data_IF_899846718543
#
_entry.id   IF_899846718543
#
_cell.length_a   1.000
_cell.length_b   1.000
_cell.length_c   1.000
_cell.angle_alpha   90.00
_cell.angle_beta   90.00
_cell.angle_gamma   90.00
#
_symmetry.space_group_name_H-M   'P 1'
#
loop_
_entity.id
_entity.type
_entity.pdbx_description
1 polymer ?
#
# COMPACT_ATOMS: atom_id res chain seq x y z
N UNK A 1 4.04 -27.70 4.72
CA UNK A 1 2.91 -26.75 3.73
C UNK A 1 4.07 -26.12 2.84
N UNK A 2 3.45 -26.59 1.47
CA UNK A 2 3.82 -26.17 0.11
C UNK A 2 4.43 -24.53 0.51
N UNK A 3 5.51 -23.47 0.63
CA UNK A 3 5.19 -21.81 0.64
C UNK A 3 4.26 -21.33 -0.08
N UNK A 4 3.98 -21.84 -1.37
CA UNK A 4 2.86 -21.56 -2.33
C UNK A 4 1.87 -21.21 -1.83
N UNK A 5 1.14 -22.46 -1.55
CA UNK A 5 0.37 -23.18 -0.48
C UNK A 5 -0.25 -22.29 0.94
N UNK A 6 1.17 -21.63 1.55
CA UNK A 6 0.56 -21.41 2.83
C UNK A 6 0.54 -19.56 2.43
N UNK A 7 1.23 -19.24 1.24
CA UNK A 7 1.00 -17.81 0.76
C UNK A 7 -0.29 -17.58 0.78
N UNK A 8 -0.88 -18.25 -0.69
CA UNK A 8 -2.38 -18.84 -1.08
C UNK A 8 -3.47 -18.52 0.23
N UNK A 9 -2.78 -19.25 0.94
CA UNK A 9 -3.73 -19.65 2.13
C UNK A 9 -4.01 -18.26 3.44
N UNK A 10 -3.28 -17.18 3.28
CA UNK A 10 -2.70 -15.75 4.17
C UNK A 10 -3.69 -14.64 3.04
N UNK A 11 -3.62 -15.10 1.51
CA UNK A 11 -4.32 -14.18 0.78
C UNK A 11 -5.69 -14.30 0.79
N UNK A 12 -6.20 -15.87 1.09
CA UNK A 12 -7.65 -15.91 1.02
C UNK A 12 -8.44 -16.00 2.54
N UNK A 13 -7.45 -15.80 3.64
CA UNK A 13 -7.76 -15.86 4.67
C UNK A 13 -8.03 -13.97 5.30
N UNK A 14 -7.09 -13.00 4.72
CA UNK A 14 -7.60 -11.82 4.21
C UNK A 14 -8.63 -11.54 3.52
N UNK A 15 -9.01 -11.79 2.70
CA UNK A 15 -10.26 -12.09 2.14
C UNK A 15 -11.33 -12.27 3.23
N UNK A 16 -11.21 -13.56 3.67
CA UNK A 16 -12.56 -14.02 4.77
C UNK A 16 -12.20 -13.32 5.81
N UNK A 17 -11.57 -12.46 6.55
CA UNK A 17 -11.68 -11.12 7.06
C UNK A 17 -12.50 -10.48 7.10
N UNK A 18 -12.94 -9.99 5.64
CA UNK A 18 -13.93 -8.93 5.49
C UNK A 18 -15.23 -9.29 5.90
N UNK A 19 -15.58 -10.52 6.37
CA UNK A 19 -16.90 -10.68 6.84
C UNK A 19 -17.10 -11.13 8.48
N UNK A 20 -15.82 -10.64 9.12
CA UNK A 20 -16.47 -10.86 10.16
C UNK A 20 -17.18 -9.69 11.16
N UNK A 21 -17.58 -9.45 11.93
CA UNK A 21 -18.75 -9.11 12.36
C UNK A 21 -17.91 -7.68 12.80
N UNK A 22 -16.78 -7.34 13.25
CA UNK A 22 -16.45 -6.46 13.32
C UNK A 22 -15.28 -5.76 12.88
N UNK A 23 -15.32 -6.40 11.63
CA UNK A 23 -14.71 -5.99 10.32
C UNK A 23 -15.11 -4.25 10.09
N UNK A 24 -13.78 -3.58 10.42
CA UNK A 24 -14.05 -2.30 9.75
C UNK A 24 -12.95 -1.77 9.13
N UNK A 25 -13.41 -1.24 7.60
CA UNK A 25 -12.47 -1.11 6.23
C UNK A 25 -11.84 0.11 6.51
N UNK A 26 -12.60 1.17 7.15
CA UNK A 26 -12.05 2.39 7.53
C UNK A 26 -10.81 2.55 8.81
N UNK A 27 -10.95 1.70 9.43
CA UNK A 27 -9.96 1.21 10.81
C UNK A 27 -8.43 0.37 10.12
N UNK A 28 -8.82 -0.12 8.97
CA UNK A 28 -7.34 -0.82 8.04
C UNK A 28 -6.87 0.19 7.48
N UNK A 29 -7.88 0.94 7.07
CA UNK A 29 -7.32 2.14 5.93
C UNK A 29 -6.78 3.11 6.68
N UNK A 30 -6.91 3.45 7.67
CA UNK A 30 -6.40 4.69 8.62
C UNK A 30 -4.94 3.83 9.12
N UNK A 31 -4.91 2.54 9.81
CA UNK A 31 -3.72 1.71 10.07
C UNK A 31 -3.12 1.86 9.07
N UNK A 32 -3.23 1.60 7.63
CA UNK A 32 -1.84 1.75 6.51
C UNK A 32 -1.16 3.04 6.33
N UNK A 33 -2.26 4.09 6.52
CA UNK A 33 -1.62 5.45 6.39
C UNK A 33 -1.09 6.12 7.25
N UNK A 34 -1.40 5.53 8.29
CA UNK A 34 -0.48 6.17 9.87
C UNK A 34 0.51 5.46 9.81
N UNK A 35 1.14 4.14 9.06
CA UNK A 35 2.11 3.63 9.03
C UNK A 35 3.05 3.82 8.19
N UNK A 36 2.70 3.80 6.74
CA UNK A 36 3.11 3.98 5.86
C UNK A 36 2.78 5.02 4.89
N UNK A 37 4.07 6.05 4.47
CA UNK A 37 3.98 7.23 3.70
C UNK A 37 4.16 6.65 2.08
N UNK A 38 3.20 7.93 1.23
CA UNK A 38 3.10 7.67 0.07
C UNK A 38 4.98 7.28 -0.25
N UNK A 39 5.33 7.85 -0.31
CA UNK A 39 7.04 7.80 -0.69
C UNK A 39 7.79 6.77 -0.15
N UNK A 40 7.25 5.58 0.99
CA UNK A 40 8.07 4.65 1.24
C UNK A 40 7.31 3.84 0.59
N UNK A 41 6.00 4.05 -0.01
CA UNK A 41 4.90 2.90 -0.90
C UNK A 41 5.59 2.99 -2.14
N UNK A 42 5.87 4.47 -2.63
CA UNK A 42 6.04 4.41 -4.25
C UNK A 42 7.85 3.62 -4.12
N UNK A 43 8.73 3.85 -2.89
CA UNK A 43 9.98 3.35 -3.33
C UNK A 43 9.79 1.74 -2.93
N UNK A 44 9.18 1.28 -2.26
CA UNK A 44 9.16 -0.05 -2.07
C UNK A 44 8.17 -1.00 -3.55
N UNK A 45 7.15 -0.22 -4.06
CA UNK A 45 6.64 -0.36 -5.07
C UNK A 45 7.60 -0.40 -6.58
N UNK A 46 8.56 0.58 -6.22
CA UNK A 46 9.59 0.26 -7.21
C UNK A 46 10.55 -0.78 -7.38
N UNK A 47 11.15 -0.46 -6.10
CA UNK A 47 11.95 -1.67 -5.71
C UNK A 47 11.03 -3.17 -6.31
N UNK A 48 9.87 -3.74 -5.66
CA UNK A 48 9.37 -4.70 -6.15
C UNK A 48 9.51 -5.05 -7.92
N UNK A 49 8.99 -3.64 -8.79
CA UNK A 49 8.98 -3.79 -10.51
C UNK A 49 10.45 -3.80 -10.44
N UNK A 50 11.22 -3.44 -10.06
CA UNK A 50 12.82 -3.79 -10.36
C UNK A 50 13.02 -5.09 -10.37
N UNK A 51 13.10 -5.12 -9.26
CA UNK A 51 13.00 -6.90 -8.53
C UNK A 51 12.56 -7.88 -9.78
N UNK A 52 11.25 -7.82 -10.57
CA UNK A 52 10.88 -8.59 -11.60
C UNK A 52 11.62 -7.88 -13.18
N UNK A 53 12.17 -6.73 -12.86
CA UNK A 53 12.44 -6.53 -14.64
C UNK A 53 13.88 -6.97 -14.55
N UNK A 54 14.96 -7.01 -13.63
CA UNK A 54 15.90 -7.25 -13.25
C UNK A 54 16.36 -8.80 -13.39
N UNK A 55 15.67 -9.50 -12.89
CA UNK A 55 15.72 -11.37 -12.66
C UNK A 55 15.94 -11.42 -11.24
N UNK A 56 15.51 -10.85 -10.70
CA UNK A 56 16.61 -10.87 -9.07
C UNK A 56 17.76 -10.67 -8.42
N UNK A 57 18.32 -10.28 -9.58
CA UNK A 57 19.92 -10.07 -9.33
C UNK A 57 20.16 -8.87 -8.51
N UNK A 58 19.02 -7.84 -8.46
CA UNK A 58 19.22 -6.53 -7.27
C UNK A 58 20.26 -7.08 -5.95
N UNK A 59 21.35 -6.63 -6.03
CA UNK A 59 22.31 -6.42 -5.14
C UNK A 59 22.40 -5.30 -3.98
N UNK A 60 20.94 -4.39 -4.75
CA UNK A 60 20.80 -3.39 -3.26
C UNK A 60 19.34 -3.34 -3.17
N UNK A 61 18.57 -4.30 -2.99
CA UNK A 61 17.58 -4.66 -1.87
C UNK A 61 17.45 -3.23 -0.70
N UNK A 62 16.46 -2.60 -0.47
CA UNK A 62 16.21 -1.79 0.48
C UNK A 62 15.48 -2.18 1.24
N UNK A 63 14.77 -3.35 1.43
CA UNK A 63 13.71 -4.43 2.17
C UNK A 63 14.30 -5.98 1.97
N UNK A 64 14.85 -6.89 2.94
CA UNK A 64 14.78 -7.92 3.36
C UNK A 64 13.42 -8.29 2.60
N UNK A 65 13.53 -9.70 2.44
CA UNK A 65 12.21 -10.86 1.89
C UNK A 65 11.32 -10.75 2.62
N UNK A 66 11.16 -10.63 4.00
CA UNK A 66 10.57 -10.29 5.21
C UNK A 66 9.34 -9.21 5.16
N UNK A 67 10.10 -7.90 5.41
CA UNK A 67 9.95 -6.90 4.92
C UNK A 67 9.09 -6.45 3.78
N UNK A 68 9.25 -7.21 2.84
CA UNK A 68 8.67 -7.11 1.67
C UNK A 68 7.34 -7.50 1.72
N UNK A 69 7.39 -8.95 2.07
CA UNK A 69 6.37 -9.71 2.00
C UNK A 69 5.33 -9.01 3.39
N UNK A 70 5.89 -8.27 4.12
CA UNK A 70 5.05 -7.51 5.74
C UNK A 70 4.25 -6.57 4.61
N UNK A 71 4.99 -5.81 4.34
CA UNK A 71 4.82 -4.97 2.77
C UNK A 71 3.82 -5.09 1.89
N UNK A 72 4.04 -6.25 0.92
CA UNK A 72 2.49 -6.84 0.18
C UNK A 72 1.89 -7.15 0.63
N UNK A 73 1.37 -7.58 1.98
CA UNK A 73 0.35 -7.75 2.61
C UNK A 73 -0.08 -7.17 3.26
N UNK A 74 0.48 -5.92 3.75
CA UNK A 74 -0.32 -4.33 4.17
C UNK A 74 -1.19 -3.82 3.46
N UNK A 75 -0.36 -3.80 2.45
CA UNK A 75 -0.89 -3.20 0.55
C UNK A 75 -1.72 -4.40 0.06
N UNK A 76 -2.16 -5.36 -0.11
CA UNK A 76 -3.39 -6.29 -0.23
C UNK A 76 -4.33 -5.92 0.65
N UNK A 77 -4.27 -6.05 1.65
CA UNK A 77 -4.92 -5.90 2.86
C UNK A 77 -5.90 -3.90 2.77
N UNK A 78 -5.00 -2.95 2.45
CA UNK A 78 -5.23 -1.63 2.24
C UNK A 78 -6.35 -1.89 1.12
N UNK A 79 -5.88 -2.34 0.24
CA UNK A 79 -6.68 -2.17 -1.06
C UNK A 79 -8.25 -3.07 -0.82
N UNK A 80 -8.29 -4.73 -0.25
CA UNK A 80 -9.52 -5.50 -0.04
C UNK A 80 -10.27 -4.10 0.94
N UNK A 81 -9.73 -3.46 1.80
CA UNK A 81 -10.85 -2.32 2.48
C UNK A 81 -10.73 -1.22 2.11
N UNK A 82 -9.99 -0.80 0.86
CA UNK A 82 -10.78 0.21 -0.04
C UNK A 82 -12.10 -0.27 -0.97
N UNK A 83 -11.51 -1.45 -1.49
CA UNK A 83 -12.82 -2.12 -2.05
C UNK A 83 -14.33 -2.35 -1.43
N UNK A 84 -14.06 -3.03 -0.53
CA UNK A 84 -14.93 -2.96 0.80
C UNK A 84 -16.07 -1.60 0.95
N UNK A 85 -15.39 -0.74 1.41
CA UNK A 85 -15.91 0.26 1.90
C UNK A 85 -16.63 1.40 0.83
N UNK A 86 -15.94 1.01 -0.74
CA UNK A 86 -16.75 1.16 -1.60
C UNK A 86 -18.14 0.63 -1.79
N UNK A 87 -17.61 -0.64 -1.66
CA UNK A 87 -18.84 -1.94 -2.06
C UNK A 87 -20.60 -1.66 -0.93
N UNK A 88 -19.87 -1.47 0.33
CA UNK A 88 -20.61 -0.73 1.41
C UNK A 88 -20.86 0.37 1.18
N UNK A 89 -20.80 1.31 0.73
CA UNK A 89 -21.01 2.91 0.29
C UNK A 89 -20.70 3.38 1.53
N UNK A 90 -19.37 3.37 2.03
CA UNK A 90 -19.20 3.59 3.68
C UNK A 90 -18.37 4.84 3.09
N UNK A 91 -18.84 5.84 4.21
CA UNK A 91 -18.06 7.48 3.91
C UNK A 91 -17.27 7.91 4.28
N UNK A 92 -15.77 7.66 3.48
CA UNK A 92 -14.72 7.42 3.72
C UNK A 92 -14.02 9.10 4.11
N UNK A 93 -15.11 10.08 4.03
CA UNK A 93 -14.69 11.23 4.83
C UNK A 93 -14.70 11.25 6.16
N UNK A 94 -15.23 10.31 6.90
CA UNK A 94 -15.11 10.11 8.30
C UNK A 94 -13.79 9.38 8.84
N UNK A 95 -13.11 9.15 7.88
CA UNK A 95 -11.70 8.64 7.72
C UNK A 95 -10.90 9.40 8.66
N UNK A 96 -10.02 8.92 9.89
CA UNK A 96 -9.05 10.20 10.88
C UNK A 96 -7.82 9.63 10.67
N UNK A 97 -7.04 10.08 9.80
CA UNK A 97 -5.31 10.11 9.95
C UNK A 97 -4.84 10.86 11.21
N UNK A 98 -3.51 10.65 11.37
CA UNK A 98 -2.72 11.26 12.15
C UNK A 98 -2.15 12.51 11.46
N UNK A 99 -2.39 13.57 12.20
CA UNK A 99 -2.27 14.78 11.90
C UNK A 99 -0.48 14.95 10.92
N UNK A 100 0.33 13.95 11.74
CA UNK A 100 1.50 13.63 10.73
C UNK A 100 1.38 12.78 9.58
N UNK A 101 0.23 11.95 9.61
CA UNK A 101 0.36 11.64 8.35
C UNK A 101 -0.57 12.34 7.32
N UNK A 102 -1.26 13.27 7.74
CA UNK A 102 -1.63 13.74 6.82
C UNK A 102 -0.92 15.09 6.13
N UNK A 103 -0.35 15.87 7.00
CA UNK A 103 0.93 16.58 6.42
C UNK A 103 1.95 15.91 5.72
N UNK A 104 2.51 14.71 6.22
CA UNK A 104 3.48 13.85 4.95
C UNK A 104 2.64 13.48 4.00
N UNK A 105 1.34 12.84 3.97
CA UNK A 105 0.67 13.00 2.54
C UNK A 105 0.45 14.19 1.44
N UNK A 106 -0.37 15.02 2.40
CA UNK A 106 -0.39 16.60 1.26
C UNK A 106 1.18 17.11 1.03
N UNK A 107 2.21 16.69 1.42
CA UNK A 107 3.53 17.45 1.15
C UNK A 107 4.00 16.75 -0.32
N UNK A 108 3.93 15.20 0.01
CA UNK A 108 4.31 14.24 -1.16
C UNK A 108 3.10 14.40 -1.93
N UNK A 109 1.82 14.35 -1.80
CA UNK A 109 1.05 14.97 -3.42
C UNK A 109 1.76 16.19 -3.98
N UNK A 110 1.45 17.24 -3.39
CA UNK A 110 2.12 18.65 -4.03
C UNK A 110 4.06 18.42 -4.75
N UNK A 111 4.57 17.70 -3.65
CA UNK A 111 5.82 17.75 -4.72
C UNK A 111 5.69 16.49 -6.21
N UNK A 112 5.05 15.63 -6.24
CA UNK A 112 4.42 14.45 -6.79
C UNK A 112 4.52 14.91 -8.49
N UNK A 113 3.52 16.09 -7.74
CA UNK A 113 2.51 17.11 -8.91
C UNK A 113 3.82 17.98 -9.65
N UNK A 114 4.42 18.61 -8.58
CA UNK A 114 5.28 19.68 -9.10
C UNK A 114 6.61 18.85 -10.37
N UNK A 115 6.97 17.68 -9.81
CA UNK A 115 7.88 16.68 -10.73
C UNK A 115 7.25 16.56 -11.69
N UNK A 116 5.96 15.76 -11.45
CA UNK A 116 5.00 15.64 -12.92
C UNK A 116 4.95 16.42 -14.05
N UNK A 117 4.83 18.04 -13.29
CA UNK A 117 4.66 19.24 -14.20
C UNK A 117 5.93 19.37 -15.21
N UNK A 118 7.28 19.39 -14.36
CA UNK A 118 8.18 19.66 -15.17
C UNK A 118 8.54 18.69 -15.68
N UNK A 119 8.26 18.10 -15.64
CA UNK A 119 9.06 16.31 -16.80
C UNK A 119 7.72 16.67 -18.28
N UNK A 120 6.43 17.09 -17.68
CA UNK A 120 5.57 17.67 -18.66
C UNK A 120 5.69 18.46 -19.48
N UNK A 121 6.58 19.38 -19.63
CA UNK A 121 7.46 20.42 -19.71
C UNK A 121 8.38 20.37 -21.06
N UNK A 122 9.20 19.24 -20.02
CA UNK A 122 10.60 18.83 -20.60
C UNK A 122 9.92 17.72 -22.08
N UNK A 123 9.26 17.41 -22.04
CA UNK A 123 8.34 16.57 -23.24
C UNK A 123 7.83 16.84 -24.40
N UNK A 124 7.45 18.26 -23.85
CA UNK A 124 6.64 19.34 -25.13
C UNK A 124 7.59 19.90 -26.15
#
# INVERSE_FOLDING_TARGET
MNRILALQFAFDWMIYDVHKVDYNPIKEIEAFWNHYALETVSANILQLLSTYLDGGAGENRLLKDEEMQEFATALYRVLIAYNVANYRHIDLRKMQLSAEAEERSGKELELSKKVAEFFGRLSK
#
